data_IF_741898449472
#
_entry.id   IF_741898449472
#
_cell.length_a   1.000
_cell.length_b   1.000
_cell.length_c   1.000
_cell.angle_alpha   90.00
_cell.angle_beta   90.00
_cell.angle_gamma   90.00
#
_symmetry.space_group_name_H-M   'P 1'
#
loop_
_entity.id
_entity.type
_entity.pdbx_description
1 polymer ?
#
# COMPACT_ATOMS: atom_id res chain seq x y z
N UNK A 1 -45.97 30.18 -21.29
CA UNK A 1 -45.57 28.62 -20.51
C UNK A 1 -44.23 29.34 -19.56
N UNK A 2 -45.00 28.59 -18.40
CA UNK A 2 -43.70 29.74 -17.08
C UNK A 2 -42.56 29.13 -17.20
N UNK A 3 -41.78 30.53 -17.10
CA UNK A 3 -40.11 30.11 -17.23
C UNK A 3 -39.60 29.48 -15.26
N UNK A 4 -40.88 29.47 -14.82
CA UNK A 4 -40.66 28.89 -13.06
C UNK A 4 -40.11 27.65 -12.98
N UNK A 5 -40.64 27.00 -14.36
CA UNK A 5 -40.59 25.11 -14.22
C UNK A 5 -39.55 24.98 -15.44
N UNK A 6 -38.49 25.45 -15.17
CA UNK A 6 -37.27 25.20 -16.17
C UNK A 6 -35.97 25.99 -15.20
N UNK A 7 -35.91 26.54 -13.95
CA UNK A 7 -35.76 26.86 -12.84
C UNK A 7 -34.76 25.73 -12.51
N UNK A 8 -35.43 24.15 -12.15
CA UNK A 8 -35.03 23.32 -11.53
C UNK A 8 -34.57 22.06 -12.27
N UNK A 9 -34.45 22.73 -13.63
CA UNK A 9 -33.57 21.61 -14.81
C UNK A 9 -32.49 22.28 -15.23
N UNK A 10 -31.86 23.61 -14.97
CA UNK A 10 -30.72 24.52 -14.99
C UNK A 10 -29.98 24.38 -13.79
N UNK A 11 -30.60 24.16 -12.60
CA UNK A 11 -29.69 24.21 -11.39
C UNK A 11 -29.24 22.73 -11.05
N UNK A 12 -30.15 21.92 -11.75
CA UNK A 12 -29.11 20.34 -11.84
C UNK A 12 -28.04 19.91 -12.60
N UNK A 13 -27.85 21.23 -13.75
CA UNK A 13 -26.60 21.05 -14.54
C UNK A 13 -25.06 21.93 -13.29
N UNK A 14 -25.47 22.53 -12.76
CA UNK A 14 -24.06 22.85 -11.65
C UNK A 14 -23.58 22.00 -10.43
N UNK A 15 -24.22 21.06 -10.70
CA UNK A 15 -23.78 19.83 -9.51
C UNK A 15 -22.56 19.71 -9.66
N UNK A 16 -21.36 19.65 -8.80
CA UNK A 16 -19.88 19.64 -9.18
C UNK A 16 -20.15 18.03 -9.04
N UNK A 17 -18.99 17.93 -10.70
CA UNK A 17 -18.76 15.80 -10.83
C UNK A 17 -17.50 15.96 -9.79
N UNK A 18 -17.52 14.82 -8.94
CA UNK A 18 -16.58 14.46 -8.27
C UNK A 18 -16.33 13.45 -9.19
N UNK A 19 -15.11 13.89 -9.85
CA UNK A 19 -13.71 12.90 -10.45
C UNK A 19 -13.24 11.72 -9.52
N UNK A 20 -13.47 10.75 -9.46
CA UNK A 20 -13.04 9.98 -8.69
C UNK A 20 -11.93 9.19 -9.29
N UNK A 21 -10.35 10.05 -9.20
CA UNK A 21 -9.13 9.57 -9.33
C UNK A 21 -9.19 7.91 -9.08
N UNK A 22 -8.90 6.94 -9.85
CA UNK A 22 -8.40 5.72 -9.64
C UNK A 22 -6.66 5.59 -8.95
N UNK A 23 -7.06 5.36 -7.73
CA UNK A 23 -5.33 5.19 -7.02
C UNK A 23 -5.12 4.21 -7.40
N UNK A 24 -3.64 4.00 -8.26
CA UNK A 24 -2.92 2.85 -8.78
C UNK A 24 -2.82 1.85 -7.36
N UNK A 25 -2.83 0.48 -7.41
CA UNK A 25 -3.02 -0.06 -5.84
C UNK A 25 -1.33 0.04 -6.12
N UNK A 26 -0.71 0.29 -4.93
CA UNK A 26 0.64 0.48 -4.26
C UNK A 26 0.97 -0.90 -4.06
N UNK A 27 -0.17 -1.69 -3.87
CA UNK A 27 0.01 -3.49 -3.29
C UNK A 27 1.11 -3.77 -4.48
N UNK A 28 2.00 -4.73 -4.32
CA UNK A 28 2.89 -5.35 -4.96
C UNK A 28 4.50 -5.57 -3.98
N UNK A 29 5.43 -6.49 -5.10
CA UNK A 29 6.53 -6.39 -4.64
C UNK A 29 7.86 -5.57 -5.36
N UNK A 30 8.51 -5.43 -4.57
CA UNK A 30 9.64 -4.75 -4.92
C UNK A 30 10.66 -5.22 -4.54
N UNK A 31 11.59 -4.46 -5.38
CA UNK A 31 12.90 -4.64 -5.29
C UNK A 31 13.41 -3.32 -4.63
N UNK A 32 14.70 -3.32 -3.49
CA UNK A 32 15.32 -2.49 -2.45
C UNK A 32 16.31 -1.44 -3.81
N UNK A 33 16.20 -0.80 -2.97
CA UNK A 33 17.68 0.22 -4.03
C UNK A 33 18.62 -0.27 -4.15
N UNK A 34 19.13 -0.67 -3.02
CA UNK A 34 20.67 -1.82 -3.35
C UNK A 34 20.27 -3.27 -3.32
N UNK A 35 19.23 -3.33 -4.06
CA UNK A 35 18.92 -5.04 -4.76
C UNK A 35 18.90 -5.73 -3.38
N UNK A 36 19.15 -5.78 -2.02
CA UNK A 36 19.69 -6.47 -1.00
C UNK A 36 18.40 -7.75 -0.83
N UNK A 37 17.14 -6.90 -1.07
CA UNK A 37 15.65 -7.73 -0.64
C UNK A 37 14.83 -7.17 -1.38
N UNK A 38 13.20 -8.23 -1.44
CA UNK A 38 12.09 -7.76 -2.29
C UNK A 38 11.10 -7.65 -1.07
N UNK A 39 10.68 -6.47 -0.92
CA UNK A 39 9.39 -6.10 0.09
C UNK A 39 8.45 -6.14 -1.01
N UNK A 40 7.28 -6.34 -0.28
CA UNK A 40 5.86 -6.88 -0.46
C UNK A 40 4.78 -5.61 0.37
N UNK A 41 4.77 -4.90 -0.08
CA UNK A 41 3.70 -3.89 0.09
C UNK A 41 2.21 -4.70 0.09
N UNK A 42 1.27 -4.70 1.25
CA UNK A 42 -0.13 -5.04 1.05
C UNK A 42 -1.11 -4.17 2.06
N UNK A 43 -2.18 -4.09 1.71
CA UNK A 43 -3.36 -3.31 2.41
C UNK A 43 -4.10 -4.01 3.51
N UNK A 44 -4.16 -4.05 4.96
CA UNK A 44 -4.55 -4.42 6.00
C UNK A 44 -5.52 -3.47 6.38
N UNK A 45 -6.93 -3.51 6.95
CA UNK A 45 -7.54 -2.82 7.81
C UNK A 45 -7.28 -1.07 7.52
N UNK A 46 -7.33 -0.59 5.92
CA UNK A 46 -7.03 0.35 5.82
C UNK A 46 -5.66 1.10 6.02
N UNK A 47 -4.73 0.25 6.53
CA UNK A 47 -3.48 0.36 6.46
C UNK A 47 -2.90 -0.31 5.44
N UNK A 48 -1.22 0.43 5.05
CA UNK A 48 -0.23 -0.18 4.07
C UNK A 48 0.87 -0.47 4.94
N UNK A 49 1.03 -2.08 4.82
CA UNK A 49 2.08 -2.45 5.95
C UNK A 49 3.30 -3.30 4.57
N UNK A 50 4.23 -3.37 4.97
CA UNK A 50 5.53 -4.13 4.13
C UNK A 50 5.58 -4.99 4.73
N UNK A 51 6.55 -6.28 4.54
CA UNK A 51 7.47 -7.48 4.72
C UNK A 51 7.99 -7.93 3.46
N UNK A 52 9.34 -8.37 4.03
CA UNK A 52 10.38 -8.96 3.38
C UNK A 52 9.70 -10.13 2.78
N UNK A 53 10.20 -10.56 1.80
CA UNK A 53 9.59 -12.07 1.76
C UNK A 53 10.93 -12.40 0.74
N UNK A 54 11.72 -11.84 0.30
CA UNK A 54 13.26 -12.39 0.46
C UNK A 54 14.55 -11.77 0.48
N UNK A 55 15.13 -12.09 0.75
CA UNK A 55 16.82 -11.43 0.92
C UNK A 55 18.00 -12.10 0.13
N UNK A 56 18.96 -11.03 -0.66
CA UNK A 56 20.01 -11.70 -1.45
C UNK A 56 20.61 -12.80 -0.26
N UNK A 57 21.57 -11.83 0.71
CA UNK A 57 21.65 -12.80 2.06
C UNK A 57 20.90 -13.53 3.22
N UNK A 58 21.01 -15.19 3.22
CA UNK A 58 20.05 -15.83 4.05
C UNK A 58 20.22 -15.72 5.55
N UNK A 59 21.58 -15.23 5.85
CA UNK A 59 21.85 -15.31 7.26
C UNK A 59 23.11 -13.80 7.51
N UNK A 60 23.28 -13.22 8.69
CA UNK A 60 24.08 -12.08 8.54
C UNK A 60 25.38 -12.64 8.95
N UNK A 61 26.07 -11.74 9.02
CA UNK A 61 27.78 -12.13 8.91
C UNK A 61 28.97 -12.81 10.20
N UNK A 62 27.46 -13.33 11.15
CA UNK A 62 27.73 -14.24 12.28
C UNK A 62 27.26 -15.58 12.01
N UNK A 63 26.60 -15.37 10.53
CA UNK A 63 26.02 -16.84 10.29
C UNK A 63 24.40 -17.15 10.74
N UNK A 64 23.91 -16.19 11.76
CA UNK A 64 22.50 -16.34 11.95
C UNK A 64 21.33 -16.17 11.08
N UNK A 65 20.57 -16.68 10.87
CA UNK A 65 19.18 -16.51 10.03
C UNK A 65 18.44 -14.86 9.94
N UNK A 66 18.75 -14.03 9.58
CA UNK A 66 17.98 -12.48 8.97
C UNK A 66 16.66 -12.67 9.35
N UNK A 67 16.20 -11.89 10.37
CA UNK A 67 14.95 -11.82 10.32
C UNK A 67 14.49 -10.08 10.16
N UNK A 68 13.47 -9.95 10.49
CA UNK A 68 13.13 -8.69 10.41
C UNK A 68 12.87 -8.02 12.33
N UNK A 69 13.75 -7.72 12.56
CA UNK A 69 14.23 -6.94 13.90
C UNK A 69 13.37 -5.91 14.30
N UNK A 70 12.75 -4.94 13.14
CA UNK A 70 11.72 -4.12 13.44
C UNK A 70 10.48 -3.79 13.11
N UNK A 71 9.50 -5.30 12.93
CA UNK A 71 8.70 -5.90 12.95
C UNK A 71 7.81 -5.17 14.17
N UNK A 72 7.07 -4.00 14.25
CA UNK A 72 5.73 -3.76 14.66
C UNK A 72 5.49 -5.09 15.70
N UNK A 73 5.14 -5.80 15.68
CA UNK A 73 4.10 -6.87 16.50
C UNK A 73 5.81 -7.72 16.74
N UNK A 74 5.95 -7.96 18.01
CA UNK A 74 7.46 -8.51 18.75
C UNK A 74 7.04 -9.85 18.32
N UNK A 75 6.27 -10.52 18.45
CA UNK A 75 6.27 -11.88 18.15
C UNK A 75 6.53 -12.43 16.60
N UNK A 76 6.68 -11.62 15.80
CA UNK A 76 7.22 -12.24 14.65
C UNK A 76 9.18 -11.42 14.32
N UNK A 77 9.39 -10.95 15.00
CA UNK A 77 10.84 -10.21 14.94
C UNK A 77 11.80 -11.41 15.18
N UNK A 78 11.59 -12.63 15.45
CA UNK A 78 12.76 -13.88 16.01
C UNK A 78 12.28 -15.02 14.70
N UNK A 79 11.49 -14.92 13.63
CA UNK A 79 11.61 -15.79 12.26
C UNK A 79 12.31 -14.91 11.45
N UNK A 80 13.13 -16.66 10.87
CA UNK A 80 14.12 -15.92 9.95
C UNK A 80 13.04 -15.83 8.46
N UNK A 81 13.80 -14.65 7.78
CA UNK A 81 12.90 -13.98 6.32
C UNK A 81 13.51 -15.05 5.67
N UNK A 82 12.20 -15.64 5.45
CA UNK A 82 11.90 -16.81 3.95
C UNK A 82 11.31 -16.49 3.02
#
# INVERSE_FOLDING_TARGET
MNINLFFPLILLLFLPMKFIQAQQPIEGTYLTEDKSAHVRIYLDKNKLYGKIVWTQDAVDASGKPLTDSETPDKSLRTRPIR
#
